data_IF_428423812447
#
_entry.id   IF_428423812447
#
_cell.length_a   1.000
_cell.length_b   1.000
_cell.length_c   1.000
_cell.angle_alpha   90.00
_cell.angle_beta   90.00
_cell.angle_gamma   90.00
#
_symmetry.space_group_name_H-M   'P 1'
#
loop_
_entity.id
_entity.type
_entity.pdbx_description
1 polymer ?
#
# COMPACT_ATOMS: atom_id res chain seq x y z
N UNK A 1 9.72 -13.55 15.92
CA UNK A 1 8.27 -13.02 15.72
C UNK A 1 8.15 -11.48 15.51
N UNK A 2 8.87 -10.51 15.78
CA UNK A 2 8.78 -9.37 16.11
C UNK A 2 8.45 -8.59 14.86
N UNK A 3 9.46 -9.10 13.84
CA UNK A 3 10.19 -8.73 12.58
C UNK A 3 8.52 -8.74 11.91
N UNK A 4 8.00 -9.50 11.70
CA UNK A 4 6.83 -9.45 10.78
C UNK A 4 5.31 -9.05 11.05
N UNK A 5 5.30 -8.86 12.39
CA UNK A 5 4.17 -7.77 13.05
C UNK A 5 4.44 -6.60 13.15
N UNK A 6 5.91 -6.01 12.85
CA UNK A 6 6.50 -4.64 12.77
C UNK A 6 6.48 -4.18 11.37
N UNK A 7 6.75 -4.95 9.80
CA UNK A 7 6.47 -4.74 8.98
C UNK A 7 5.01 -4.71 8.52
N UNK A 8 4.31 -5.53 9.06
CA UNK A 8 2.91 -5.68 8.80
C UNK A 8 1.95 -4.54 9.24
N UNK A 9 2.48 -4.45 10.63
CA UNK A 9 1.99 -3.03 11.16
C UNK A 9 2.20 -1.65 10.31
N UNK A 10 3.60 -1.52 9.79
CA UNK A 10 4.34 -0.16 9.27
C UNK A 10 3.49 -0.15 7.69
N UNK A 11 3.28 -1.71 7.11
CA UNK A 11 2.74 -1.47 6.27
C UNK A 11 1.04 -1.19 5.96
N UNK A 12 0.33 -1.00 7.10
CA UNK A 12 -0.57 -0.91 7.16
C UNK A 12 -0.96 0.17 6.95
N UNK A 13 -0.65 0.92 8.18
CA UNK A 13 -0.14 2.38 8.58
C UNK A 13 0.05 3.60 7.05
N UNK A 14 1.12 2.95 6.11
CA UNK A 14 1.89 3.50 5.31
C UNK A 14 0.57 3.39 3.90
N UNK A 15 0.63 1.99 3.60
CA UNK A 15 -0.26 1.86 2.74
C UNK A 15 -1.78 2.16 3.06
N UNK A 16 -2.55 2.34 4.16
CA UNK A 16 -3.76 3.34 4.60
C UNK A 16 -3.90 4.53 4.59
N UNK A 17 -2.45 5.00 5.02
CA UNK A 17 -2.91 6.58 4.55
C UNK A 17 -2.57 7.21 3.47
N UNK A 18 -1.95 6.38 2.27
CA UNK A 18 -1.49 6.93 0.65
C UNK A 18 -2.86 6.65 0.23
N UNK A 19 -3.49 5.70 0.42
CA UNK A 19 -5.17 5.11 -0.03
C UNK A 19 -6.02 6.18 0.44
N UNK A 20 -5.73 6.91 1.55
CA UNK A 20 -6.82 7.35 2.11
C UNK A 20 -6.46 9.24 1.20
N UNK A 21 -5.73 9.47 0.93
CA UNK A 21 -5.08 10.81 0.68
C UNK A 21 -5.43 10.30 -0.90
N UNK A 22 -5.46 9.84 -1.62
CA UNK A 22 -5.51 9.40 -2.87
C UNK A 22 -7.11 9.55 -3.04
N UNK A 23 -8.06 8.96 -2.02
CA UNK A 23 -9.01 9.08 -2.51
C UNK A 23 -9.56 10.37 -2.23
N UNK A 24 -9.05 11.16 -1.18
CA UNK A 24 -9.47 12.51 -1.43
C UNK A 24 -8.93 13.53 -1.93
N UNK A 25 -7.63 12.93 -3.47
CA UNK A 25 -7.55 13.89 -4.31
C UNK A 25 -8.30 13.63 -5.87
N UNK A 26 -8.72 11.94 -5.87
CA UNK A 26 -9.61 12.01 -6.58
C UNK A 26 -11.05 12.40 -6.98
N UNK A 27 -11.62 12.38 -5.50
CA UNK A 27 -12.75 13.00 -5.14
C UNK A 27 -13.07 14.59 -5.39
N UNK A 28 -11.83 15.17 -5.10
CA UNK A 28 -11.39 16.77 -5.50
C UNK A 28 -11.34 16.88 -6.89
N UNK A 29 -10.38 15.72 -7.75
CA UNK A 29 -10.84 15.85 -8.86
C UNK A 29 -11.73 15.41 -9.97
N UNK A 30 -12.83 15.15 -9.16
CA UNK A 30 -13.94 14.86 -10.17
C UNK A 30 -15.29 15.97 -9.62
N UNK A 31 -14.77 16.38 -8.14
CA UNK A 31 -16.15 17.76 -8.13
C UNK A 31 -15.87 18.92 -8.49
N UNK A 32 -14.36 19.04 -9.11
CA UNK A 32 -13.96 20.29 -9.41
C UNK A 32 -13.86 20.13 -11.01
N UNK A 33 -14.87 20.59 -11.85
CA UNK A 33 -15.23 20.76 -13.53
C UNK A 33 -13.72 21.15 -13.95
N UNK A 34 -13.05 21.71 -13.24
CA UNK A 34 -11.74 22.35 -14.11
C UNK A 34 -10.55 21.68 -14.01
N UNK A 35 -10.49 20.75 -13.06
CA UNK A 35 -9.05 19.78 -12.65
C UNK A 35 -8.80 18.56 -13.33
N UNK A 36 -9.13 18.55 -15.06
CA UNK A 36 -9.08 16.97 -15.41
C UNK A 36 -7.94 15.89 -15.57
N UNK A 37 -6.87 17.04 -14.81
CA UNK A 37 -5.80 16.43 -14.23
C UNK A 37 -5.51 15.54 -13.20
N UNK A 38 -6.15 15.90 -12.07
CA UNK A 38 -6.09 15.54 -10.80
C UNK A 38 -6.99 14.21 -10.70
N UNK A 39 -8.43 13.88 -11.44
CA UNK A 39 -8.98 12.57 -11.07
C UNK A 39 -7.67 11.43 -12.20
N UNK A 40 -6.82 11.57 -13.09
CA UNK A 40 -5.87 10.48 -13.44
C UNK A 40 -4.67 10.75 -12.13
N UNK A 41 -4.38 11.61 -11.64
CA UNK A 41 -3.28 11.62 -10.42
C UNK A 41 -4.38 11.06 -9.01
N UNK A 42 -5.08 11.26 -8.93
CA UNK A 42 -5.71 10.23 -7.62
C UNK A 42 -5.60 8.64 -7.91
N UNK A 43 -6.28 8.16 -9.53
CA UNK A 43 -5.93 7.10 -9.91
C UNK A 43 -4.84 6.60 -9.52
N UNK A 44 -3.90 6.91 -10.39
CA UNK A 44 -2.00 6.45 -10.27
C UNK A 44 -2.26 6.65 -8.84
N UNK A 45 -2.46 7.59 -7.47
CA UNK A 45 -2.26 7.75 -6.38
C UNK A 45 -2.75 6.19 -5.38
N UNK A 46 -3.80 5.56 -6.00
CA UNK A 46 -4.45 4.57 -5.44
C UNK A 46 -3.96 3.60 -6.38
N UNK A 47 -3.99 3.59 -7.21
CA UNK A 47 -2.83 2.13 -8.04
C UNK A 47 -1.57 2.34 -7.13
N UNK A 48 -0.77 3.11 -7.70
CA UNK A 48 0.61 2.62 -6.44
C UNK A 48 0.32 2.61 -4.92
N UNK A 49 -0.62 3.17 -4.10
CA UNK A 49 -0.50 2.52 -2.90
C UNK A 49 -1.43 1.00 -3.01
N UNK A 50 -2.10 0.33 -3.66
CA UNK A 50 -1.94 -1.38 -3.95
C UNK A 50 -0.69 -2.07 -4.23
N UNK A 51 0.06 -1.29 -5.30
CA UNK A 51 1.18 -1.96 -5.19
C UNK A 51 1.97 -2.28 -4.08
N UNK A 52 2.08 -0.38 -3.42
CA UNK A 52 3.14 -0.99 -2.33
C UNK A 52 2.84 -2.25 -1.02
N UNK A 53 0.91 -2.00 -1.09
CA UNK A 53 0.95 -2.64 -0.32
C UNK A 53 0.66 -4.65 -0.56
N UNK A 54 1.07 -4.61 -1.76
CA UNK A 54 0.90 -6.03 -2.23
C UNK A 54 2.49 -6.23 -2.10
N UNK A 55 3.64 -5.56 -2.63
CA UNK A 55 4.98 -5.45 -2.36
C UNK A 55 5.28 -6.07 -0.67
N UNK A 56 4.68 -5.09 -0.09
CA UNK A 56 5.05 -5.21 1.04
C UNK A 56 4.20 -6.33 2.21
N UNK A 57 3.31 -7.35 1.74
CA UNK A 57 2.59 -8.30 1.70
C UNK A 57 3.67 -9.51 1.33
N UNK A 58 4.12 -9.52 -0.12
CA UNK A 58 4.63 -10.01 -0.57
C UNK A 58 6.66 -10.24 0.16
N UNK A 59 6.73 -9.15 0.78
CA UNK A 59 7.85 -9.46 1.97
C UNK A 59 7.18 -10.31 3.32
N UNK A 60 6.32 -10.10 3.92
CA UNK A 60 6.25 -10.72 4.88
C UNK A 60 5.91 -12.02 4.38
N UNK A 61 5.01 -12.65 3.47
CA UNK A 61 5.38 -13.54 3.05
C UNK A 61 6.28 -14.22 2.59
N UNK A 62 7.50 -13.88 2.76
CA UNK A 62 8.83 -14.17 2.08
C UNK A 62 9.33 -14.98 3.02
N UNK A 63 9.35 -13.50 3.74
CA UNK A 63 10.00 -13.95 5.11
C UNK A 63 9.66 -15.35 6.11
N UNK A 64 8.04 -15.04 5.98
CA UNK A 64 7.58 -16.66 6.50
C UNK A 64 7.53 -17.90 5.73
N UNK A 65 8.38 -18.11 4.73
CA UNK A 65 8.94 -18.92 4.05
C UNK A 65 9.87 -19.45 4.02
N UNK A 66 10.86 -18.12 4.57
CA UNK A 66 12.15 -18.37 4.24
C UNK A 66 12.44 -18.95 6.37
N UNK A 67 11.43 -18.73 7.04
CA UNK A 67 11.72 -18.86 8.52
C UNK A 67 10.99 -20.57 8.61
N UNK A 68 10.14 -20.76 7.46
CA UNK A 68 9.97 -21.99 7.70
C UNK A 68 10.81 -23.09 7.15
N UNK A 69 11.51 -22.50 6.32
CA UNK A 69 12.61 -23.37 5.58
C UNK A 69 13.71 -23.60 6.31
N UNK A 70 14.40 -22.56 7.66
CA UNK A 70 15.39 -22.51 8.73
C UNK A 70 14.92 -22.88 9.50
N UNK A 71 13.84 -23.57 9.99
CA UNK A 71 13.22 -24.56 11.13
C UNK A 71 12.95 -26.27 10.42
N UNK A 72 13.23 -26.31 9.44
CA UNK A 72 13.64 -27.63 8.76
C UNK A 72 14.92 -28.02 8.70
N UNK A 73 15.90 -27.59 9.51
CA UNK A 73 17.29 -27.50 9.34
C UNK A 73 17.43 -27.51 10.95
#
# INVERSE_FOLDING_TARGET
>A
MESRVKILNALKFTSGTITLIGIIIFFLGLFENGYSVLTPIGVGTIVGAVFIFLMGMFLVASEEMVKKIGRQQ
#
